data_IF_625721924888
#
_entry.id   IF_625721924888
#
_cell.length_a   1.000
_cell.length_b   1.000
_cell.length_c   1.000
_cell.angle_alpha   90.00
_cell.angle_beta   90.00
_cell.angle_gamma   90.00
#
_symmetry.space_group_name_H-M   'P 1'
#
loop_
_entity.id
_entity.type
_entity.pdbx_description
1 polymer ?
#
# COMPACT_ATOMS: atom_id res chain seq x y z
N UNK A 1 -9.38 -30.90 -26.87
CA UNK A 1 -10.11 -29.42 -26.61
C UNK A 1 -9.60 -28.60 -26.13
N UNK A 2 -8.09 -27.95 -26.09
CA UNK A 2 -7.25 -27.61 -25.86
C UNK A 2 -7.63 -25.73 -25.97
N UNK A 3 -8.68 -24.99 -25.18
CA UNK A 3 -8.72 -23.74 -25.22
C UNK A 3 -7.47 -22.89 -25.25
N UNK A 4 -7.96 -21.77 -26.56
CA UNK A 4 -6.20 -20.90 -26.73
C UNK A 4 -6.13 -19.82 -25.52
N UNK A 5 -6.64 -19.87 -24.83
CA UNK A 5 -7.10 -18.32 -23.68
C UNK A 5 -6.33 -19.22 -22.42
N UNK A 6 -5.86 -20.49 -21.98
CA UNK A 6 -5.50 -20.55 -20.62
C UNK A 6 -3.88 -20.56 -20.74
N UNK A 7 -3.06 -20.66 -22.04
CA UNK A 7 -1.64 -19.90 -21.62
C UNK A 7 -1.22 -18.41 -21.72
N UNK A 8 -1.99 -17.73 -22.12
CA UNK A 8 -1.65 -16.06 -21.51
C UNK A 8 -2.39 -15.69 -20.39
N UNK A 9 -3.31 -16.37 -19.99
CA UNK A 9 -3.72 -15.90 -18.28
C UNK A 9 -2.67 -16.68 -17.46
N UNK A 10 -2.18 -17.96 -17.81
CA UNK A 10 -1.08 -18.08 -16.66
C UNK A 10 -0.20 -17.43 -16.96
N UNK A 11 0.81 -17.00 -18.11
CA UNK A 11 1.79 -16.06 -18.06
C UNK A 11 1.69 -15.03 -17.64
N UNK A 12 0.40 -14.36 -17.94
CA UNK A 12 0.55 -12.96 -16.89
C UNK A 12 0.45 -13.15 -15.88
N UNK A 13 0.05 -14.11 -15.15
CA UNK A 13 -0.31 -14.38 -13.54
C UNK A 13 1.13 -14.71 -12.88
N UNK A 14 2.38 -15.77 -13.96
CA UNK A 14 3.47 -15.73 -13.21
C UNK A 14 4.33 -14.69 -12.90
N UNK A 15 3.65 -13.55 -14.28
CA UNK A 15 5.06 -12.19 -14.33
C UNK A 15 4.65 -11.37 -13.34
N UNK A 16 3.31 -10.86 -12.58
CA UNK A 16 2.74 -10.86 -11.92
C UNK A 16 3.04 -11.01 -10.20
N UNK A 17 3.28 -12.76 -9.79
CA UNK A 17 3.26 -13.18 -8.71
C UNK A 17 4.80 -12.34 -7.91
N UNK A 18 6.13 -11.81 -8.67
CA UNK A 18 6.99 -11.32 -8.03
C UNK A 18 6.43 -9.71 -7.23
N UNK A 19 6.19 -9.11 -7.88
CA UNK A 19 4.83 -8.06 -7.53
C UNK A 19 3.94 -7.94 -6.38
N UNK A 20 3.02 -9.05 -6.65
CA UNK A 20 2.31 -9.68 -5.29
C UNK A 20 3.08 -9.86 -4.13
N UNK A 21 4.27 -10.72 -4.30
CA UNK A 21 5.00 -10.95 -3.07
C UNK A 21 5.72 -9.49 -1.95
N UNK A 22 5.78 -8.64 -2.85
CA UNK A 22 6.53 -7.62 -2.48
C UNK A 22 5.56 -6.56 -1.86
N UNK A 23 3.98 -6.75 -2.37
CA UNK A 23 3.10 -5.57 -1.22
C UNK A 23 2.78 -6.37 -0.37
N UNK A 24 2.90 -7.95 -0.29
CA UNK A 24 2.30 -8.47 0.59
C UNK A 24 3.54 -8.21 1.97
N UNK A 25 4.78 -8.60 1.57
CA UNK A 25 6.29 -8.22 2.70
C UNK A 25 6.04 -6.66 2.81
N UNK A 26 5.73 -5.72 1.96
CA UNK A 26 5.21 -4.11 2.38
C UNK A 26 4.17 -4.32 4.02
N UNK A 27 2.83 -4.54 3.55
CA UNK A 27 2.32 -5.09 4.53
C UNK A 27 2.44 -5.86 5.31
N UNK A 28 3.43 -7.12 4.96
CA UNK A 28 3.17 -7.64 6.94
C UNK A 28 5.03 -6.98 7.79
N UNK A 29 5.45 -5.89 7.26
CA UNK A 29 6.54 -4.99 7.36
C UNK A 29 5.57 -3.87 7.98
N UNK A 30 4.65 -3.19 8.07
CA UNK A 30 3.72 -2.29 8.69
C UNK A 30 3.24 -3.59 10.12
N UNK A 31 2.48 -4.79 10.03
CA UNK A 31 2.29 -5.08 10.97
C UNK A 31 3.20 -5.57 12.30
N UNK A 32 4.47 -6.35 11.41
CA UNK A 32 5.73 -6.17 12.27
C UNK A 32 5.92 -5.24 13.16
N UNK A 33 6.13 -4.06 12.52
CA UNK A 33 6.07 -2.91 12.90
C UNK A 33 5.01 -2.58 14.32
N UNK A 34 3.91 -2.82 14.41
CA UNK A 34 2.84 -2.67 15.15
C UNK A 34 3.55 -3.48 16.54
N UNK A 35 3.84 -4.83 16.19
CA UNK A 35 4.16 -6.20 17.15
C UNK A 35 5.62 -5.19 18.08
N UNK A 36 6.14 -4.75 17.19
CA UNK A 36 7.55 -4.24 17.44
C UNK A 36 7.22 -3.30 18.62
N UNK A 37 6.12 -1.88 18.53
CA UNK A 37 5.90 -0.98 19.06
C UNK A 37 5.51 -1.57 20.57
N UNK A 38 4.06 -2.42 20.02
CA UNK A 38 3.37 -2.99 21.82
C UNK A 38 4.80 -3.43 21.98
N UNK A 39 5.64 -4.47 22.00
CA UNK A 39 6.65 -4.86 22.96
C UNK A 39 7.60 -4.09 23.42
N UNK A 40 7.72 -2.78 22.91
CA UNK A 40 9.06 -1.67 23.77
C UNK A 40 7.43 -0.95 24.15
N UNK A 41 6.11 -1.18 24.57
CA UNK A 41 5.54 -0.60 25.70
C UNK A 41 5.08 0.72 25.20
N UNK A 42 4.54 0.60 23.96
CA UNK A 42 3.51 1.74 23.16
C UNK A 42 2.38 1.59 24.38
N UNK A 43 1.49 2.41 24.47
CA UNK A 43 0.10 2.23 24.85
C UNK A 43 -0.80 3.12 23.78
N UNK A 44 -2.10 2.20 24.49
CA UNK A 44 -3.36 2.87 23.83
C UNK A 44 -3.97 3.95 24.25
N UNK A 45 -3.53 5.02 24.34
CA UNK A 45 -4.07 6.34 25.16
C UNK A 45 -4.48 7.06 23.36
N UNK A 46 -5.32 8.09 24.14
CA UNK A 46 -6.15 9.25 23.49
C UNK A 46 -4.70 9.95 22.82
N UNK A 47 -4.66 9.97 21.56
CA UNK A 47 -3.75 11.51 21.05
C UNK A 47 -4.21 12.54 21.07
N UNK A 48 -3.25 13.30 20.87
CA UNK A 48 -3.33 14.64 21.21
C UNK A 48 -4.04 14.83 19.58
N UNK A 49 -5.06 16.06 19.77
CA UNK A 49 -5.62 16.35 18.51
C UNK A 49 -5.03 16.50 17.00
N UNK A 50 -3.72 17.49 17.55
CA UNK A 50 -2.77 17.84 16.41
C UNK A 50 -2.32 17.00 15.51
N UNK A 51 -1.76 15.65 16.30
CA UNK A 51 -1.45 14.40 15.79
C UNK A 51 -2.14 13.18 14.95
N UNK A 52 -3.87 13.64 15.27
CA UNK A 52 -4.87 12.97 14.37
C UNK A 52 -4.84 13.77 13.23
N UNK A 53 -5.12 14.92 13.22
CA UNK A 53 -5.01 16.47 12.37
C UNK A 53 -3.68 15.66 11.32
N UNK A 54 -2.41 15.44 11.70
CA UNK A 54 -1.34 15.35 11.05
C UNK A 54 -1.67 13.88 10.05
N UNK A 55 -2.22 13.15 10.88
CA UNK A 55 -2.16 11.64 10.47
C UNK A 55 -3.24 11.59 9.30
N UNK A 56 -4.21 11.96 10.09
CA UNK A 56 -5.40 12.37 8.93
C UNK A 56 -5.04 12.83 7.46
N UNK A 57 -4.34 14.19 7.62
CA UNK A 57 -3.71 14.67 6.40
C UNK A 57 -3.11 13.91 5.42
N UNK A 58 -2.25 13.01 6.12
CA UNK A 58 -1.06 11.76 5.33
C UNK A 58 -2.30 11.29 4.95
N UNK A 59 -2.53 10.46 5.62
CA UNK A 59 -3.67 9.83 5.03
C UNK A 59 -4.38 9.99 3.69
N UNK A 60 -5.20 11.24 3.91
CA UNK A 60 -6.21 11.88 3.24
C UNK A 60 -5.22 11.93 1.67
N UNK A 61 -4.18 12.67 1.89
CA UNK A 61 -3.34 12.92 1.12
C UNK A 61 -2.82 11.85 0.08
N UNK A 62 -2.21 11.11 0.93
CA UNK A 62 -2.43 9.43 0.42
C UNK A 62 -2.78 8.80 -1.05
N UNK A 63 -4.16 8.64 -0.02
CA UNK A 63 -5.21 7.94 -0.58
C UNK A 63 -5.36 8.96 -2.11
N UNK A 64 -5.41 10.13 -1.87
CA UNK A 64 -6.18 11.35 -3.42
C UNK A 64 -4.75 10.95 -4.39
N UNK A 65 -3.62 10.87 -3.78
CA UNK A 65 -2.51 10.65 -4.80
C UNK A 65 -2.21 9.36 -5.84
N UNK A 66 -2.88 8.23 -4.66
CA UNK A 66 -2.97 7.21 -5.03
C UNK A 66 -4.24 6.74 -5.85
N UNK A 67 -5.41 7.66 -5.76
CA UNK A 67 -6.27 7.47 -6.76
C UNK A 67 -5.72 8.73 -7.75
N UNK A 68 -5.51 9.50 -7.68
CA UNK A 68 -5.19 10.24 -9.26
C UNK A 68 -3.79 9.51 -9.94
N UNK A 69 -3.22 8.50 -9.43
CA UNK A 69 -1.77 8.14 -10.01
C UNK A 69 -2.04 7.68 -11.38
N UNK A 70 -1.84 8.51 -12.43
CA UNK A 70 -1.65 7.57 -14.06
C UNK A 70 -1.76 6.36 -13.82
N UNK A 71 -3.04 5.72 -15.07
CA UNK A 71 -2.66 4.64 -15.56
C UNK A 71 -1.83 4.37 -16.44
N UNK A 72 -1.28 3.48 -16.82
CA UNK A 72 -0.15 3.48 -17.29
C UNK A 72 -0.73 2.76 -19.08
N UNK A 73 -0.67 3.95 -20.05
CA UNK A 73 -1.00 3.26 -21.44
C UNK A 73 0.06 2.48 -22.19
N UNK A 74 -0.93 1.78 -23.27
CA UNK A 74 -0.16 0.67 -23.46
C UNK A 74 0.97 1.29 -24.51
N UNK A 75 2.18 0.58 -23.84
CA UNK A 75 3.29 1.16 -25.02
C UNK A 75 4.03 -0.47 -25.26
N UNK A 76 4.86 -0.34 -26.27
CA UNK A 76 5.29 -1.78 -27.16
C UNK A 76 6.14 -2.44 -25.68
N UNK A 77 6.24 -2.17 -24.45
CA UNK A 77 7.37 -2.78 -23.33
C UNK A 77 6.22 -4.03 -22.97
N UNK A 78 7.38 -5.04 -22.71
CA UNK A 78 6.66 -6.27 -21.50
C UNK A 78 6.17 -5.51 -20.50
N UNK A 79 4.76 -6.03 -20.57
CA UNK A 79 4.10 -5.55 -19.19
C UNK A 79 4.28 -5.38 -17.99
N UNK A 80 5.01 -6.56 -17.57
CA UNK A 80 5.62 -6.31 -15.92
C UNK A 80 6.71 -5.15 -15.87
N UNK A 81 7.62 -4.38 -16.90
CA UNK A 81 8.36 -3.43 -16.79
C UNK A 81 7.56 -2.01 -16.99
N UNK A 82 6.55 -1.87 -17.26
CA UNK A 82 5.12 -1.09 -17.16
C UNK A 82 4.60 -0.87 -15.92
N UNK A 83 4.36 -2.49 -15.51
CA UNK A 83 2.90 -2.21 -14.14
C UNK A 83 4.01 -1.77 -12.66
N UNK A 84 4.95 -2.85 -13.01
CA UNK A 84 6.14 -2.95 -11.55
C UNK A 84 6.01 -1.19 -10.99
N UNK A 85 7.06 -0.64 -11.79
CA UNK A 85 6.83 0.85 -11.41
C UNK A 85 5.89 1.50 -10.62
N UNK A 86 4.57 1.28 -11.21
CA UNK A 86 3.54 2.11 -10.92
C UNK A 86 3.24 1.34 -9.47
N UNK A 87 3.17 -0.10 -9.48
CA UNK A 87 2.57 -0.76 -8.13
C UNK A 87 3.22 -0.53 -7.02
N UNK A 88 4.74 -0.65 -7.26
CA UNK A 88 5.58 0.29 -6.09
C UNK A 88 5.53 1.59 -5.84
N UNK A 89 4.96 2.70 -6.63
CA UNK A 89 5.00 4.08 -6.23
C UNK A 89 3.65 4.08 -5.40
N UNK A 90 2.77 3.60 -5.72
CA UNK A 90 1.14 3.51 -4.97
C UNK A 90 1.51 3.00 -4.15
N UNK A 91 2.48 1.68 -3.79
CA UNK A 91 2.90 1.08 -2.50
C UNK A 91 3.09 2.28 -1.95
N UNK A 92 4.35 2.74 -2.36
CA UNK A 92 5.17 3.58 -1.24
C UNK A 92 4.34 4.86 -1.00
N UNK A 93 3.14 5.36 -1.41
CA UNK A 93 2.86 6.54 -1.35
C UNK A 93 1.54 6.22 -0.34
N UNK A 94 1.08 5.13 -0.30
CA UNK A 94 0.10 4.58 0.49
C UNK A 94 0.53 3.79 1.69
N UNK A 95 2.09 3.85 1.98
CA UNK A 95 3.24 3.37 3.42
C UNK A 95 3.12 4.55 4.17
N UNK A 96 3.44 5.73 3.35
CA UNK A 96 3.56 6.97 3.82
C UNK A 96 2.99 7.47 5.02
N UNK A 97 1.47 7.41 5.21
CA UNK A 97 0.66 8.10 6.35
C UNK A 97 0.91 6.77 7.65
N UNK A 98 1.22 5.84 7.70
CA UNK A 98 1.71 4.82 8.12
C UNK A 98 3.45 5.19 8.96
N UNK A 99 3.78 5.44 8.12
CA UNK A 99 5.79 6.23 8.39
C UNK A 99 5.27 7.64 9.26
N UNK A 100 4.65 8.06 8.93
CA UNK A 100 4.21 9.72 9.58
C UNK A 100 3.96 9.29 11.07
N UNK A 101 2.45 8.65 11.49
CA UNK A 101 2.22 7.71 12.29
C UNK A 101 3.19 6.99 13.18
N UNK A 102 4.01 6.58 12.54
CA UNK A 102 4.87 5.84 13.49
C UNK A 102 6.10 6.89 14.00
N UNK A 103 6.39 7.84 13.30
CA UNK A 103 7.13 9.37 13.96
C UNK A 103 6.58 9.73 15.26
N UNK A 104 5.06 10.08 14.80
CA UNK A 104 4.14 10.59 15.74
C UNK A 104 4.10 9.52 17.11
N UNK A 105 3.41 8.35 17.01
CA UNK A 105 3.97 7.61 18.23
C UNK A 105 5.31 7.53 19.04
N UNK A 106 6.40 7.85 18.24
CA UNK A 106 7.92 8.22 19.29
C UNK A 106 7.92 9.39 19.88
N UNK A 107 7.26 10.47 19.06
CA UNK A 107 6.84 11.76 19.59
C UNK A 107 6.61 11.94 20.80
N UNK A 108 4.92 11.15 20.93
CA UNK A 108 4.40 11.11 22.00
C UNK A 108 4.96 10.93 23.38
N UNK A 109 4.35 11.23 24.46
CA UNK A 109 5.20 10.92 25.77
C UNK A 109 3.94 10.69 26.18
N UNK A 110 3.74 9.26 26.68
CA UNK A 110 3.50 8.19 26.67
C UNK A 110 3.98 7.67 25.31
N UNK A 111 4.67 7.01 24.64
CA UNK A 111 4.56 6.54 23.63
C UNK A 111 3.42 5.91 22.69
N UNK A 112 2.71 6.89 21.92
CA UNK A 112 1.15 6.38 21.37
C UNK A 112 0.96 5.34 20.57
N UNK A 113 0.62 4.19 20.48
CA UNK A 113 0.15 3.31 19.54
C UNK A 113 -1.26 3.56 18.50
N UNK A 114 -1.90 4.27 18.95
CA UNK A 114 -2.89 4.86 18.26
C UNK A 114 -2.94 5.76 16.76
N UNK A 115 -1.48 6.57 17.21
CA UNK A 115 -1.49 7.47 15.97
C UNK A 115 -0.64 6.89 14.99
N UNK A 116 -0.13 5.68 15.31
CA UNK A 116 0.29 4.13 14.52
C UNK A 116 -0.28 3.69 13.77
N UNK A 117 -1.30 3.44 14.60
CA UNK A 117 -2.46 1.99 14.43
C UNK A 117 -3.21 2.50 13.10
N UNK A 118 -3.56 3.95 13.74
CA UNK A 118 -5.20 4.09 12.71
C UNK A 118 -4.36 4.18 11.17
N UNK A 119 -3.35 5.11 11.17
CA UNK A 119 -2.64 5.08 9.46
C UNK A 119 -2.38 3.81 9.10
N UNK A 120 -1.85 2.99 9.77
CA UNK A 120 -1.34 1.50 9.53
C UNK A 120 -2.36 0.78 8.98
N UNK A 121 -3.33 0.75 9.33
CA UNK A 121 -4.57 0.14 9.35
C UNK A 121 -5.11 0.98 7.39
N UNK A 122 -4.92 2.42 7.68
CA UNK A 122 -5.89 2.47 6.26
C UNK A 122 -4.58 1.86 4.94
N UNK A 123 -3.19 2.67 5.43
CA UNK A 123 -2.04 1.64 4.44
C UNK A 123 -2.52 0.47 3.66
N UNK A 124 -2.60 -0.39 5.12
CA UNK A 124 -3.03 -1.77 4.62
C UNK A 124 -4.37 -2.28 4.00
N UNK A 125 -5.39 -1.23 3.97
CA UNK A 125 -6.40 -0.90 3.47
C UNK A 125 -6.41 -0.48 1.88
N UNK A 126 -5.51 0.52 1.60
CA UNK A 126 -4.77 1.40 0.49
C UNK A 126 -4.51 -0.36 -0.43
N UNK A 127 -2.90 -0.37 0.46
CA UNK A 127 -2.97 -1.50 -0.08
C UNK A 127 -3.53 -2.67 -0.97
N UNK A 128 -4.43 -2.91 -0.05
CA UNK A 128 -5.29 -4.25 -0.52
C UNK A 128 -6.32 -3.63 -1.95
N UNK A 129 -6.67 -2.73 -1.82
CA UNK A 129 -7.46 -1.78 -2.70
C UNK A 129 -7.14 -1.43 -4.15
N UNK A 130 -5.66 -0.44 -4.33
CA UNK A 130 -5.55 -0.44 -5.01
C UNK A 130 -3.72 -0.69 -5.35
N UNK A 131 -3.20 -1.38 -4.71
CA UNK A 131 -1.89 -2.18 -5.01
C UNK A 131 -1.79 -3.29 -5.41
N UNK A 132 -3.33 -3.92 -5.18
CA UNK A 132 -3.44 -5.61 -6.01
C UNK A 132 -2.97 -5.47 -7.65
N UNK A 133 -2.32 -6.55 -7.97
CA UNK A 133 -1.45 -6.41 -9.15
C UNK A 133 -2.51 -6.95 -10.55
N UNK A 134 -3.67 -7.93 -9.39
CA UNK A 134 -5.09 -8.46 -10.49
C UNK A 134 -6.07 -6.94 -10.52
N UNK A 135 -5.98 -5.98 -9.79
CA UNK A 135 -6.85 -4.59 -10.05
C UNK A 135 -6.46 -3.74 -11.12
N UNK A 136 -4.73 -3.90 -10.85
CA UNK A 136 -4.32 -2.79 -11.57
C UNK A 136 -4.60 -3.12 -13.16
N UNK A 137 -3.96 -4.76 -13.21
CA UNK A 137 -4.29 -5.43 -14.94
C UNK A 137 -5.84 -5.10 -15.06
N UNK A 138 -6.89 -5.21 -14.50
CA UNK A 138 -8.06 -4.73 -14.92
C UNK A 138 -8.41 -3.44 -15.35
N UNK A 139 -8.09 -2.43 -14.70
CA UNK A 139 -8.08 -1.26 -15.06
C UNK A 139 -7.48 -0.95 -16.71
N UNK A 140 -6.24 -1.25 -16.85
CA UNK A 140 -5.56 -1.27 -17.92
C UNK A 140 -6.15 -1.86 -19.40
N UNK A 141 -7.09 -3.06 -18.43
CA UNK A 141 -7.95 -4.07 -19.94
C UNK A 141 -9.62 -2.71 -20.14
N UNK A 142 -9.69 -2.43 -19.25
CA UNK A 142 -10.72 -1.28 -19.83
C UNK A 142 -10.29 -0.14 -20.12
N UNK A 143 -9.25 0.71 -20.05
CA UNK A 143 -9.05 1.64 -20.71
C UNK A 143 -8.44 1.53 -22.16
N UNK A 144 -8.17 -0.08 -22.62
CA UNK A 144 -8.43 -0.41 -24.17
C UNK A 144 -9.42 -0.36 -24.92
#
# INVERSE_FOLDING_TARGET
MSFPGASADEQHRDALRPLTIVVVAMAGGLVMLAVVLVLIGARLETPATWQLLVAGLATVGAWGLALAAPVPRQSGMPLLAQVQPFVVLRAALLEAPAMVGLVLAFVSQPMNLLVYLVPALFSLAGLWLFARPSVVVRRLSRAS
#
